data_IF_703095966502
#
_entry.id   IF_703095966502
#
_cell.length_a   1.000
_cell.length_b   1.000
_cell.length_c   1.000
_cell.angle_alpha   90.00
_cell.angle_beta   90.00
_cell.angle_gamma   90.00
#
_symmetry.space_group_name_H-M   'P 1'
#
loop_
_entity.id
_entity.type
_entity.pdbx_description
1 polymer ?
#
# COMPACT_ATOMS: atom_id res chain seq x y z
N UNK A 1 -3.03 -1.56 -0.49
CA UNK A 1 -3.38 -2.12 -1.54
C UNK A 1 -5.32 -2.27 -1.32
N UNK A 2 -5.81 -2.44 -0.41
CA UNK A 2 -7.32 -1.98 -0.19
C UNK A 2 -7.16 -0.23 -0.92
N UNK A 3 -8.33 0.14 -1.44
CA UNK A 3 -8.37 1.48 -1.82
C UNK A 3 -7.43 2.17 -3.46
N UNK A 4 -6.12 1.53 -3.12
CA UNK A 4 -5.32 1.63 -4.62
C UNK A 4 -5.60 0.19 -5.34
N UNK A 5 -5.66 -0.20 -5.44
CA UNK A 5 -5.40 -1.79 -6.04
C UNK A 5 -6.84 -2.32 -6.27
N UNK A 6 -7.87 -2.18 -5.11
CA UNK A 6 -8.89 -2.80 -5.54
C UNK A 6 -9.49 -1.30 -4.96
N UNK A 7 -11.01 -0.84 -5.29
CA UNK A 7 -11.36 0.15 -5.28
C UNK A 7 -12.79 -0.26 -5.20
N UNK A 8 -14.03 0.93 -4.52
CA UNK A 8 -15.08 0.89 -4.90
C UNK A 8 -15.90 0.71 -6.15
N UNK A 9 -15.62 1.41 -7.05
CA UNK A 9 -15.97 1.58 -8.62
C UNK A 9 -15.64 0.30 -9.06
N UNK A 10 -14.53 -0.65 -8.77
CA UNK A 10 -13.89 -1.70 -9.38
C UNK A 10 -14.93 -2.77 -9.24
N UNK A 11 -15.52 -3.10 -7.57
CA UNK A 11 -16.75 -4.41 -7.30
C UNK A 11 -18.05 -3.90 -8.01
N UNK A 12 -18.02 -3.11 -8.35
CA UNK A 12 -19.33 -2.67 -9.26
C UNK A 12 -19.38 -2.71 -10.79
N UNK A 13 -17.73 -2.46 -11.00
CA UNK A 13 -17.62 -2.24 -12.63
C UNK A 13 -17.73 -3.57 -13.52
N UNK A 14 -18.96 -3.67 -14.79
CA UNK A 14 -18.37 -4.98 -15.62
C UNK A 14 -17.38 -5.62 -16.08
N UNK A 15 -16.37 -4.82 -16.01
CA UNK A 15 -14.88 -5.33 -16.36
C UNK A 15 -14.71 -5.94 -15.20
N UNK A 16 -15.23 -6.13 -14.09
CA UNK A 16 -14.65 -7.17 -12.52
C UNK A 16 -15.51 -8.77 -13.20
N UNK A 17 -14.71 -10.03 -13.19
CA UNK A 17 -15.46 -10.99 -13.36
C UNK A 17 -16.19 -11.84 -12.74
N UNK A 18 -16.19 -10.91 -11.43
CA UNK A 18 -17.06 -11.05 -10.26
C UNK A 18 -16.36 -12.15 -9.62
N UNK A 19 -16.44 -12.08 -8.34
CA UNK A 19 -16.13 -12.92 -7.19
C UNK A 19 -16.47 -14.49 -7.13
N UNK A 20 -16.38 -15.33 -8.21
CA UNK A 20 -16.86 -16.44 -8.07
C UNK A 20 -16.55 -17.31 -6.97
N UNK A 21 -15.25 -17.20 -6.46
CA UNK A 21 -14.80 -18.40 -5.48
C UNK A 21 -13.47 -17.52 -4.67
N UNK A 22 -13.88 -16.95 -4.13
CA UNK A 22 -12.84 -15.30 -3.60
C UNK A 22 -11.58 -15.02 -3.93
N UNK A 23 -11.33 -15.48 -5.28
CA UNK A 23 -9.73 -15.08 -5.72
C UNK A 23 -10.15 -14.18 -6.79
N UNK A 24 -10.78 -13.88 -8.28
CA UNK A 24 -11.06 -13.38 -9.34
C UNK A 24 -11.45 -12.33 -8.86
N UNK A 25 -11.31 -11.01 -9.39
CA UNK A 25 -12.50 -9.68 -9.18
C UNK A 25 -11.82 -8.93 -7.52
N UNK A 26 -11.11 -9.65 -6.64
CA UNK A 26 -10.39 -9.15 -5.72
C UNK A 26 -9.51 -7.53 -6.37
N UNK A 27 -8.52 -7.55 -7.02
CA UNK A 27 -7.98 -7.12 -8.01
C UNK A 27 -8.11 -6.01 -9.14
N UNK A 28 -7.99 -5.00 -9.28
CA UNK A 28 -8.09 -4.47 -10.45
C UNK A 28 -6.44 -4.74 -11.48
N UNK A 29 -6.86 -5.54 -12.54
CA UNK A 29 -5.88 -5.78 -13.41
C UNK A 29 -4.62 -4.20 -13.74
N UNK A 30 -5.67 -3.35 -14.40
CA UNK A 30 -5.16 -2.03 -14.87
C UNK A 30 -4.58 -0.95 -13.57
N UNK A 31 -4.97 -1.48 -12.43
CA UNK A 31 -4.77 -0.77 -11.03
C UNK A 31 -3.09 -1.08 -10.57
N UNK A 32 -2.77 -3.11 -11.37
CA UNK A 32 -1.69 -3.89 -11.06
C UNK A 32 -0.39 -3.48 -12.44
N UNK A 33 -1.23 -3.29 -13.26
CA UNK A 33 -0.06 -2.79 -14.17
C UNK A 33 0.75 -1.13 -14.16
N UNK A 34 -0.76 -0.52 -13.76
CA UNK A 34 0.46 1.00 -13.25
C UNK A 34 1.22 0.98 -11.83
N UNK A 35 1.19 -0.19 -11.38
CA UNK A 35 2.36 -0.17 -10.10
C UNK A 35 3.48 -1.42 -10.84
N UNK A 36 3.28 -1.91 -11.59
CA UNK A 36 4.30 -2.76 -12.45
C UNK A 36 4.99 -1.67 -13.07
N UNK A 37 4.40 -0.52 -14.04
CA UNK A 37 5.01 0.71 -14.91
C UNK A 37 5.88 1.32 -13.85
N UNK A 38 5.18 1.65 -12.56
CA UNK A 38 6.57 2.60 -11.64
C UNK A 38 7.49 1.59 -11.83
N UNK A 39 7.37 0.71 -11.05
CA UNK A 39 8.53 -0.48 -10.63
C UNK A 39 9.67 -0.72 -11.92
N UNK A 40 8.84 -0.66 -13.15
CA UNK A 40 9.84 -0.83 -14.37
C UNK A 40 10.72 0.36 -14.71
N UNK A 41 10.13 1.38 -14.56
CA UNK A 41 10.61 3.30 -14.94
C UNK A 41 11.08 3.68 -14.00
N UNK A 42 11.59 3.19 -12.85
CA UNK A 42 12.59 3.32 -10.98
C UNK A 42 13.38 2.57 -10.74
N UNK A 43 12.89 1.09 -11.24
CA UNK A 43 13.93 0.55 -10.25
C UNK A 43 13.51 0.17 -8.89
N UNK A 44 12.27 0.78 -8.69
CA UNK A 44 11.77 0.92 -7.22
C UNK A 44 11.07 -0.82 -6.71
N UNK A 45 11.17 -0.73 -5.98
CA UNK A 45 10.24 -2.08 -5.06
C UNK A 45 9.28 -1.85 -4.46
N UNK A 46 8.57 -2.81 -3.67
CA UNK A 46 7.07 -3.03 -3.40
C UNK A 46 7.63 -3.39 -1.84
N UNK A 47 7.41 -2.72 -0.73
CA UNK A 47 7.04 -3.43 0.72
C UNK A 47 5.44 -2.75 0.80
N UNK A 48 4.63 -3.93 1.03
CA UNK A 48 3.83 -4.28 1.80
C UNK A 48 2.99 -3.27 2.94
N UNK A 49 2.34 -2.12 3.11
CA UNK A 49 1.69 -1.66 4.02
C UNK A 49 -0.02 -1.55 4.36
N UNK A 50 -0.18 -2.54 4.03
CA UNK A 50 -1.86 -3.16 3.42
C UNK A 50 -2.26 -4.16 5.08
N UNK A 51 -3.11 -4.55 5.25
CA UNK A 51 -3.44 -5.47 6.58
C UNK A 51 -3.59 -6.79 5.59
N UNK A 52 -3.12 -6.72 3.99
CA UNK A 52 -3.12 -7.71 3.37
C UNK A 52 -1.98 -9.10 3.75
N UNK A 53 -0.73 -8.00 4.63
CA UNK A 53 0.72 -8.42 4.65
C UNK A 53 -0.03 -9.48 5.95
N UNK A 54 -0.74 -9.66 6.54
CA UNK A 54 -0.63 -10.51 7.23
C UNK A 54 -0.68 -12.23 7.28
N UNK A 55 -1.55 -12.06 5.61
CA UNK A 55 -1.62 -12.98 4.91
C UNK A 55 -0.63 -13.04 4.24
N UNK A 56 0.71 -13.24 4.49
CA UNK A 56 1.68 -12.95 3.43
C UNK A 56 2.31 -14.01 2.56
N UNK A 57 1.76 -14.92 2.50
CA UNK A 57 1.89 -15.98 1.39
C UNK A 57 0.55 -15.95 0.64
N UNK A 58 -0.54 -15.78 0.96
CA UNK A 58 -1.67 -15.67 0.13
C UNK A 58 -1.69 -14.33 -0.50
N UNK A 59 -1.31 -13.13 0.29
CA UNK A 59 -0.81 -11.86 -0.98
C UNK A 59 0.28 -12.15 -1.90
N UNK A 60 1.37 -12.35 -1.44
CA UNK A 60 2.41 -12.62 -2.19
C UNK A 60 1.59 -13.29 -3.73
N UNK A 61 1.17 -14.52 -3.28
CA UNK A 61 0.51 -15.48 -4.38
C UNK A 61 -0.77 -14.96 -5.27
N UNK A 62 -1.43 -14.55 -4.52
CA UNK A 62 -2.50 -13.48 -5.34
C UNK A 62 -2.08 -12.29 -6.44
N UNK A 63 -0.61 -11.61 -5.82
CA UNK A 63 -0.53 -10.54 -6.76
C UNK A 63 0.53 -10.89 -7.64
N UNK A 64 1.47 -12.39 -7.69
CA UNK A 64 2.54 -12.70 -8.46
C UNK A 64 1.15 -13.29 -9.59
N UNK A 65 0.31 -13.79 -9.21
CA UNK A 65 -0.86 -14.31 -10.25
C UNK A 65 -1.34 -12.97 -11.12
N UNK A 66 -1.42 -11.52 -10.66
CA UNK A 66 -1.25 -10.60 -11.62
C UNK A 66 -0.53 -9.97 -12.12
N UNK A 67 0.91 -10.62 -12.12
CA UNK A 67 1.88 -10.12 -12.70
C UNK A 67 2.97 -9.41 -11.86
N UNK A 68 2.57 -8.90 -10.53
CA UNK A 68 3.43 -8.69 -9.11
C UNK A 68 4.04 -9.81 -8.54
N UNK A 69 5.45 -10.20 -9.41
CA UNK A 69 5.78 -11.17 -8.96
C UNK A 69 7.06 -10.99 -7.22
N UNK A 70 7.44 -11.72 -7.02
CA UNK A 70 8.67 -11.85 -5.96
C UNK A 70 9.68 -10.75 -6.79
N UNK A 71 10.03 -10.45 -7.58
CA UNK A 71 11.16 -9.38 -8.00
C UNK A 71 10.44 -8.32 -7.70
N UNK A 72 9.22 -7.82 -7.35
CA UNK A 72 8.72 -6.66 -7.48
C UNK A 72 8.62 -6.47 -6.54
N UNK A 73 7.73 -7.10 -4.96
CA UNK A 73 7.47 -7.44 -3.94
C UNK A 73 8.21 -8.22 -3.16
N UNK A 74 8.93 -7.37 -2.30
CA UNK A 74 9.94 -7.68 -1.20
C UNK A 74 9.71 -7.82 0.37
N UNK A 75 9.47 -7.04 0.08
CA UNK A 75 8.88 -7.07 1.76
C UNK A 75 7.68 -6.37 2.54
N UNK A 76 7.00 -6.27 3.82
CA UNK A 76 6.14 -5.60 4.21
C UNK A 76 6.27 -4.41 5.36
N UNK A 77 5.44 -3.94 5.78
CA UNK A 77 5.79 -3.25 6.97
C UNK A 77 5.60 -4.01 8.38
N UNK A 78 6.10 -3.18 9.53
CA UNK A 78 5.49 -4.17 10.93
C UNK A 78 4.06 -3.97 10.94
N UNK A 79 3.39 -4.55 11.94
CA UNK A 79 2.05 -4.53 12.41
C UNK A 79 2.04 -4.05 13.20
N UNK A 80 1.87 -2.79 13.47
CA UNK A 80 1.59 -2.25 14.84
C UNK A 80 0.35 -1.89 15.12
N UNK A 81 -0.53 -1.60 14.33
CA UNK A 81 -2.04 -1.03 14.30
C UNK A 81 -2.68 -2.74 15.25
N UNK A 82 -2.30 -3.75 14.42
CA UNK A 82 -3.34 -5.14 15.36
C UNK A 82 -2.48 -5.34 16.35
N UNK A 83 -1.32 -4.99 17.25
CA UNK A 83 -0.86 -5.04 18.32
C UNK A 83 -1.45 -4.19 19.64
N UNK A 84 -2.09 -3.33 19.25
CA UNK A 84 -3.36 -2.44 19.64
C UNK A 84 -4.54 -2.96 20.36
N UNK A 85 -5.37 -3.60 19.52
CA UNK A 85 -6.65 -4.06 18.89
C UNK A 85 -6.63 -5.10 19.86
N UNK A 86 -6.02 -5.98 20.52
CA UNK A 86 -5.41 -6.80 21.43
C UNK A 86 -5.88 -5.88 23.09
N UNK A 87 -5.29 -4.97 22.86
CA UNK A 87 -5.59 -4.39 24.24
C UNK A 87 -6.50 -3.18 24.34
N UNK A 88 -8.25 -3.60 24.80
CA UNK A 88 -8.84 -3.40 24.30
C UNK A 88 -9.67 -2.13 25.11
N UNK A 89 -8.81 -1.75 25.86
CA UNK A 89 -9.16 -0.09 26.71
C UNK A 89 -8.39 0.51 27.11
N UNK A 90 -7.75 1.31 25.94
CA UNK A 90 -6.00 1.85 26.10
C UNK A 90 -6.82 3.01 25.15
N UNK A 91 -7.97 2.94 23.65
CA UNK A 91 -7.51 3.29 22.80
C UNK A 91 -8.31 5.15 23.05
N UNK A 92 -9.03 5.14 24.22
CA UNK A 92 -9.86 6.81 24.31
C UNK A 92 -9.20 7.72 24.84
N UNK A 93 -8.51 7.65 25.38
CA UNK A 93 -7.71 9.35 26.33
C UNK A 93 -6.34 9.33 25.70
N UNK A 94 -5.49 9.14 25.65
CA UNK A 94 -4.31 9.71 24.81
C UNK A 94 -4.03 9.87 23.34
N UNK A 95 -3.99 11.24 22.79
CA UNK A 95 -3.74 11.44 21.63
C UNK A 95 -2.07 11.73 20.83
N UNK A 96 -1.15 11.34 21.88
CA UNK A 96 0.26 11.24 21.39
C UNK A 96 0.03 9.75 21.12
N UNK A 97 -0.43 9.05 21.81
CA UNK A 97 0.02 7.03 21.51
C UNK A 97 -0.66 7.10 20.04
N UNK A 98 -1.69 7.43 19.36
CA UNK A 98 -2.37 7.76 18.23
C UNK A 98 -1.47 7.74 16.86
N UNK A 99 -0.28 8.19 16.71
CA UNK A 99 1.11 7.89 15.93
C UNK A 99 1.58 6.59 15.93
N UNK A 100 1.81 5.99 17.01
CA UNK A 100 2.63 4.77 17.08
C UNK A 100 1.57 3.82 16.87
N UNK A 101 0.55 3.81 16.03
CA UNK A 101 -0.09 2.95 15.79
C UNK A 101 -0.98 3.26 14.25
N UNK A 102 -0.24 4.09 13.73
CA UNK A 102 -0.29 5.02 12.56
C UNK A 102 0.44 4.15 11.48
N UNK A 103 -0.54 4.23 9.92
CA UNK A 103 0.14 3.65 8.84
C UNK A 103 1.76 4.64 8.96
N UNK A 104 1.82 5.87 9.13
CA UNK A 104 3.24 6.88 9.23
C UNK A 104 4.18 5.84 10.10
N UNK A 105 4.00 5.54 11.07
CA UNK A 105 4.57 4.59 12.15
C UNK A 105 5.48 3.32 11.56
N UNK A 106 4.34 2.74 10.98
CA UNK A 106 4.82 1.30 10.41
C UNK A 106 5.80 1.82 9.10
N UNK A 107 5.44 2.95 8.54
CA UNK A 107 6.79 3.16 7.29
C UNK A 107 7.85 3.72 7.82
N UNK A 108 7.87 4.47 8.74
CA UNK A 108 8.93 4.85 9.86
C UNK A 108 10.14 3.45 10.37
N UNK A 109 9.25 2.54 10.79
CA UNK A 109 9.44 1.79 11.40
C UNK A 109 10.52 0.72 10.68
N UNK A 110 9.57 0.38 9.46
CA UNK A 110 10.19 -0.33 8.51
C UNK A 110 11.75 0.24 7.71
N UNK A 111 11.76 1.80 7.73
CA UNK A 111 12.63 2.79 7.07
C UNK A 111 13.75 2.21 8.31
N UNK A 112 13.58 2.53 9.25
CA UNK A 112 14.63 2.67 10.57
C UNK A 112 15.55 1.26 10.15
N UNK A 113 14.73 0.01 9.99
CA UNK A 113 15.20 -1.22 9.89
C UNK A 113 15.94 -1.29 8.74
N UNK A 114 15.81 -0.48 7.37
CA UNK A 114 16.10 -0.48 5.79
C UNK A 114 16.94 0.98 6.02
N UNK A 115 18.10 1.81 6.11
CA UNK A 115 19.05 2.50 6.52
C UNK A 115 19.92 3.02 4.89
N UNK A 116 19.53 2.07 4.12
CA UNK A 116 20.05 1.77 3.00
C UNK A 116 18.73 2.20 1.81
N UNK A 117 17.68 2.68 2.19
CA UNK A 117 16.51 3.05 1.72
C UNK A 117 16.65 5.06 1.60
N UNK A 118 17.19 5.56 0.52
CA UNK A 118 16.87 6.87 0.61
C UNK A 118 16.11 7.53 -0.10
N UNK A 119 15.59 6.89 -0.81
CA UNK A 119 14.42 7.34 -1.57
C UNK A 119 13.14 6.24 -1.84
N UNK A 120 11.48 6.75 -1.63
CA UNK A 120 10.91 6.15 -1.26
C UNK A 120 9.68 6.99 -2.17
N UNK A 121 8.30 6.50 -2.21
CA UNK A 121 7.03 6.71 -2.17
C UNK A 121 6.02 6.28 -1.55
N UNK A 122 4.82 6.71 -1.00
CA UNK A 122 4.04 5.94 -0.31
C UNK A 122 2.63 6.42 -1.43
N UNK A 123 1.72 4.88 -1.86
CA UNK A 123 0.73 5.31 -1.96
C UNK A 123 -0.04 4.42 -1.57
N UNK A 124 -1.18 5.28 -0.97
CA UNK A 124 -2.01 4.62 0.14
C UNK A 124 -3.48 5.60 0.02
N UNK A 125 -4.60 4.96 0.40
CA UNK A 125 -5.79 5.63 0.34
C UNK A 125 -6.00 6.31 2.28
N UNK A 126 -5.17 5.83 2.92
CA UNK A 126 -5.14 6.87 4.18
C UNK A 126 -4.81 8.17 4.08
N UNK A 127 -4.52 8.55 5.23
CA UNK A 127 -4.19 9.84 5.59
C UNK A 127 -3.23 10.14 6.70
N UNK A 128 -2.89 9.44 7.36
CA UNK A 128 -2.44 8.90 9.23
C UNK A 128 -0.47 9.45 8.70
N UNK A 129 -0.40 10.28 7.59
CA UNK A 129 1.38 10.31 7.64
C UNK A 129 1.60 11.22 8.41
N UNK A 130 3.04 11.36 8.63
CA UNK A 130 3.89 12.87 9.71
C UNK A 130 3.91 13.94 8.42
N UNK A 131 4.17 15.17 8.58
CA UNK A 131 4.14 16.06 7.95
C UNK A 131 5.64 15.64 7.29
N UNK A 132 6.66 15.19 7.35
CA UNK A 132 8.04 14.77 6.92
C UNK A 132 7.44 13.06 5.54
N UNK A 133 6.44 12.67 5.76
CA UNK A 133 6.02 11.70 4.88
C UNK A 133 5.13 12.33 4.05
N UNK A 134 4.73 13.46 3.74
CA UNK A 134 3.72 14.03 3.22
C UNK A 134 4.56 14.71 1.90
N UNK A 135 5.76 14.87 1.58
CA UNK A 135 6.37 15.08 0.40
C UNK A 135 6.27 13.68 -0.23
N UNK A 136 6.37 12.83 0.35
CA UNK A 136 6.61 11.41 -0.14
C UNK A 136 5.62 10.69 -0.70
N UNK A 137 4.25 11.22 -0.20
CA UNK A 137 2.85 10.53 -0.12
C UNK A 137 1.80 10.55 -1.80
N UNK A 138 1.49 9.90 -2.15
CA UNK A 138 1.14 9.94 -3.34
C UNK A 138 -0.62 9.12 -2.54
N UNK A 139 -1.71 10.25 -2.25
CA UNK A 139 -3.30 10.41 -1.93
C UNK A 139 -4.27 9.48 -3.08
N UNK A 140 -4.55 8.03 -3.05
CA UNK A 140 -5.51 7.76 -3.80
C UNK A 140 -6.97 7.66 -2.96
N UNK A 141 -7.79 8.16 -4.28
CA UNK A 141 -9.12 8.19 -3.67
C UNK A 141 -9.79 6.65 -3.92
N UNK A 142 -10.25 6.25 -2.69
CA UNK A 142 -10.64 4.88 -2.51
C UNK A 142 -11.90 4.27 -3.38
N UNK A 143 -12.32 5.54 -3.66
CA UNK A 143 -13.16 4.91 -4.91
C UNK A 143 -12.77 5.14 -6.26
N UNK A 144 -11.93 5.40 -6.94
CA UNK A 144 -11.34 4.91 -7.94
C UNK A 144 -10.30 4.19 -8.37
N UNK A 145 -9.23 3.55 -7.04
CA UNK A 145 -8.19 3.12 -6.82
C UNK A 145 -6.93 4.51 -7.50
N UNK A 146 -6.03 3.31 -8.19
CA UNK A 146 -4.25 4.50 -8.46
C UNK A 146 -5.10 4.64 -9.65
N UNK A 147 -4.48 6.17 -10.09
CA UNK A 147 -4.50 6.69 -12.03
C UNK A 147 -3.39 6.39 -12.35
N UNK A 148 -3.22 6.96 -13.66
CA UNK A 148 -1.86 7.25 -14.43
C UNK A 148 -1.38 8.67 -14.03
N UNK A 149 -2.34 9.87 -13.54
CA UNK A 149 -1.67 11.26 -12.56
C UNK A 149 -0.90 10.56 -11.22
N UNK A 150 -1.67 9.55 -10.41
CA UNK A 150 -0.94 8.78 -9.05
C UNK A 150 0.49 8.46 -9.52
N UNK A 151 0.69 7.50 -10.92
CA UNK A 151 1.78 6.60 -11.35
C UNK A 151 3.05 8.01 -11.91
N UNK A 152 2.65 8.87 -12.37
CA UNK A 152 3.49 9.81 -12.77
C UNK A 152 3.95 11.16 -11.68
N UNK A 153 3.00 10.93 -10.74
CA UNK A 153 3.81 11.87 -8.97
C UNK A 153 4.50 10.95 -8.47
N UNK A 154 4.17 9.86 -8.67
CA UNK A 154 5.20 8.36 -7.70
C UNK A 154 6.51 8.43 -8.27
N UNK A 155 6.28 8.74 -10.06
CA UNK A 155 7.67 8.15 -10.58
C UNK A 155 8.49 9.75 -10.39
N UNK A 156 7.90 10.43 -10.04
CA UNK A 156 8.67 11.78 -10.21
C UNK A 156 8.43 12.01 -9.14
N UNK A 157 8.68 11.69 -7.89
CA UNK A 157 9.11 11.54 -6.65
C UNK A 157 10.56 10.50 -6.59
N UNK A 158 10.12 9.33 -6.64
CA UNK A 158 10.92 8.27 -7.12
C UNK A 158 12.50 8.67 -7.82
N UNK A 159 12.39 9.61 -8.58
CA UNK A 159 13.25 10.62 -9.62
C UNK A 159 13.80 11.96 -9.11
N UNK A 160 13.35 11.79 -8.19
CA UNK A 160 13.86 13.77 -7.70
C UNK A 160 14.79 13.01 -6.17
N UNK A 161 16.26 12.93 -6.55
CA UNK A 161 16.98 13.04 -6.19
C UNK A 161 17.71 14.53 -5.05
#
# INVERSE_FOLDING_TARGET
IDGVLNYTKWYTSEKNPGNLNGEEGDLDPDCINRIIKICDETGAKIVISSDWRISWYGTQYRLGRMGLDENYVIDKTPEYIWRCLNKHDYFMENYEEKYEYSRGAEVDGWLKEHPEVTNYVIIDDRTDFTDQQKEYFVHVDPMWGITDEHVNKAINILNNE
#
